data_IF_975421351249
#
_entry.id   IF_975421351249
#
_cell.length_a   1.000
_cell.length_b   1.000
_cell.length_c   1.000
_cell.angle_alpha   90.00
_cell.angle_beta   90.00
_cell.angle_gamma   90.00
#
_symmetry.space_group_name_H-M   'P 1'
#
loop_
_entity.id
_entity.type
_entity.pdbx_description
1 polymer ?
#
# COMPACT_ATOMS: atom_id res chain seq x y z
N UNK A 1 25.75 16.02 3.60
CA UNK A 1 24.65 16.24 3.80
C UNK A 1 23.97 17.13 2.38
N UNK A 2 24.31 16.48 0.94
CA UNK A 2 23.76 17.16 0.04
C UNK A 2 22.20 17.23 -0.42
N UNK A 3 21.47 18.05 0.83
CA UNK A 3 19.73 18.65 0.61
C UNK A 3 19.92 18.86 -0.89
N UNK A 4 19.52 18.25 -2.20
CA UNK A 4 19.38 18.89 -3.17
C UNK A 4 17.83 20.14 -3.27
N UNK A 5 17.38 19.83 -2.33
CA UNK A 5 16.08 20.56 -2.11
C UNK A 5 16.52 21.68 -0.87
N UNK A 6 16.96 22.80 -1.22
CA UNK A 6 16.53 23.94 -0.11
C UNK A 6 14.97 24.09 0.02
N UNK A 7 14.68 23.82 1.32
CA UNK A 7 13.22 23.60 2.00
C UNK A 7 13.31 25.44 2.38
N UNK A 8 14.34 25.80 2.91
CA UNK A 8 14.19 27.91 2.30
C UNK A 8 13.38 28.55 0.96
N UNK A 9 14.48 28.34 -0.13
CA UNK A 9 13.93 28.41 -1.37
C UNK A 9 12.39 27.53 -1.55
N UNK A 10 12.07 26.58 -1.48
CA UNK A 10 11.09 26.03 -1.84
C UNK A 10 9.53 27.03 -1.14
N UNK A 11 10.08 27.20 0.06
CA UNK A 11 9.05 27.48 1.39
C UNK A 11 8.70 28.88 0.27
N UNK A 12 9.80 30.00 0.22
CA UNK A 12 9.66 31.49 -0.63
C UNK A 12 8.97 30.98 -1.81
N UNK A 13 9.58 30.34 -2.47
CA UNK A 13 8.83 30.12 -4.07
C UNK A 13 6.98 29.62 -3.68
N UNK A 14 7.11 28.79 -2.93
CA UNK A 14 5.16 28.65 -3.06
C UNK A 14 5.11 29.43 -2.26
N UNK A 15 5.41 30.33 -1.47
CA UNK A 15 4.71 31.55 -0.91
C UNK A 15 4.52 32.55 -1.91
N UNK A 16 5.14 33.03 -2.48
CA UNK A 16 5.08 33.92 -3.77
C UNK A 16 4.29 33.18 -4.59
N UNK A 17 3.56 32.21 -4.72
CA UNK A 17 3.25 31.46 -5.96
C UNK A 17 1.60 31.46 -5.23
N UNK A 18 1.55 31.72 -4.19
CA UNK A 18 0.03 31.37 -3.32
C UNK A 18 0.00 32.88 -3.12
N UNK A 19 0.81 34.06 -3.47
CA UNK A 19 0.41 35.18 -2.90
C UNK A 19 -0.03 36.05 -4.65
N UNK A 20 0.58 35.12 -5.37
CA UNK A 20 -0.06 35.76 -7.01
C UNK A 20 -0.94 35.04 -7.64
N UNK A 21 -1.85 33.92 -7.00
CA UNK A 21 -2.94 33.07 -7.32
C UNK A 21 -4.02 33.52 -7.30
N UNK A 22 -4.59 33.75 -8.59
CA UNK A 22 -5.96 34.51 -8.30
C UNK A 22 -6.89 33.12 -9.34
N UNK A 23 -6.60 32.29 -9.56
CA UNK A 23 -7.41 30.71 -10.24
C UNK A 23 -8.75 29.81 -9.30
N UNK A 24 -9.08 29.04 -9.62
CA UNK A 24 -9.78 28.27 -9.22
C UNK A 24 -9.35 27.37 -8.32
N UNK A 25 -8.43 27.25 -8.74
CA UNK A 25 -7.68 25.89 -7.53
C UNK A 25 -7.25 26.12 -5.80
N UNK A 26 -7.51 25.57 -5.15
CA UNK A 26 -7.61 25.45 -3.61
C UNK A 26 -6.03 25.71 -3.35
N UNK A 27 -5.89 26.62 -1.79
CA UNK A 27 -4.49 27.12 -2.02
C UNK A 27 -3.67 25.37 -0.95
N UNK A 28 -4.25 24.78 -0.73
CA UNK A 28 -3.47 23.63 -0.53
C UNK A 28 -3.24 22.14 -1.77
N UNK A 29 -4.34 22.99 -2.54
CA UNK A 29 -4.20 21.90 -4.45
C UNK A 29 -2.58 22.35 -4.67
N UNK A 30 -2.82 23.43 -4.99
CA UNK A 30 -1.26 24.37 -5.55
C UNK A 30 -0.11 23.90 -4.38
N UNK A 31 0.26 24.02 -3.69
CA UNK A 31 1.08 23.60 -2.69
C UNK A 31 1.00 22.05 -2.81
N UNK A 32 0.46 21.13 -3.03
CA UNK A 32 0.65 19.90 -3.46
C UNK A 32 1.21 19.64 -5.18
N UNK A 33 0.75 20.46 -5.89
CA UNK A 33 1.14 20.53 -7.59
C UNK A 33 2.62 20.84 -7.56
N UNK A 34 2.99 22.01 -6.52
CA UNK A 34 4.27 22.88 -6.66
C UNK A 34 5.26 22.04 -5.73
N UNK A 35 4.85 20.71 -5.01
CA UNK A 35 5.64 20.17 -4.45
C UNK A 35 6.21 18.64 -5.08
N UNK A 36 5.43 18.19 -5.81
CA UNK A 36 5.98 17.24 -7.00
C UNK A 36 6.39 17.70 -7.58
N UNK A 37 6.19 19.36 -8.55
CA UNK A 37 7.07 19.58 -9.70
C UNK A 37 8.85 19.58 -8.84
N UNK A 38 8.76 20.53 -7.78
CA UNK A 38 10.03 20.58 -7.14
C UNK A 38 10.81 19.20 -6.82
N UNK A 39 10.15 18.14 -6.54
CA UNK A 39 10.42 16.35 -6.49
C UNK A 39 10.86 16.11 -7.60
N UNK A 40 10.04 16.05 -8.81
CA UNK A 40 10.26 15.95 -10.17
C UNK A 40 11.47 16.18 -10.63
N UNK A 41 11.64 17.69 -10.83
CA UNK A 41 12.77 18.43 -10.90
C UNK A 41 14.18 18.05 -10.05
N UNK A 42 14.06 17.42 -8.41
CA UNK A 42 15.04 17.23 -7.64
C UNK A 42 15.79 15.88 -8.29
N UNK A 43 14.36 15.03 -8.80
CA UNK A 43 15.08 13.84 -9.29
C UNK A 43 15.80 14.15 -11.05
N UNK A 44 15.37 14.94 -11.41
CA UNK A 44 15.94 14.77 -12.52
C UNK A 44 17.04 15.42 -12.57
N UNK A 45 17.43 16.18 -11.99
CA UNK A 45 19.09 16.97 -11.34
C UNK A 45 19.89 15.56 -10.84
N UNK A 46 19.37 14.34 -10.03
CA UNK A 46 19.95 13.38 -9.49
C UNK A 46 20.22 12.27 -10.31
N UNK A 47 19.06 12.29 -11.51
CA UNK A 47 19.39 11.15 -12.81
C UNK A 47 20.37 11.73 -13.63
N UNK A 48 20.89 12.99 -13.49
CA UNK A 48 22.18 13.02 -14.39
C UNK A 48 23.08 12.28 -14.07
N UNK A 49 23.15 12.12 -12.25
CA UNK A 49 24.37 11.33 -11.99
C UNK A 49 24.39 9.36 -11.86
N UNK A 50 23.03 9.39 -12.90
CA UNK A 50 23.47 7.56 -12.94
C UNK A 50 22.62 7.35 -11.40
N UNK A 51 22.11 8.09 -10.45
CA UNK A 51 21.73 7.56 -9.17
C UNK A 51 20.50 7.15 -9.38
N UNK A 52 19.55 6.08 -9.26
CA UNK A 52 17.90 5.64 -9.03
C UNK A 52 17.57 6.22 -7.71
N UNK A 53 16.82 6.85 -7.29
CA UNK A 53 16.43 7.57 -6.13
C UNK A 53 15.01 6.95 -5.69
N UNK A 54 15.02 6.71 -4.66
CA UNK A 54 13.19 6.08 -4.07
C UNK A 54 12.42 6.85 -3.94
N UNK A 55 11.17 6.81 -4.12
CA UNK A 55 9.72 7.69 -3.40
C UNK A 55 10.14 7.90 -2.10
N UNK A 56 9.88 9.23 -1.77
CA UNK A 56 9.87 9.74 -0.30
C UNK A 56 9.16 8.59 0.51
N UNK A 57 10.17 7.98 1.97
CA UNK A 57 9.46 7.18 3.12
C UNK A 57 9.80 6.04 2.58
N UNK A 58 10.21 5.44 0.78
CA UNK A 58 10.56 4.40 1.02
C UNK A 58 12.31 3.10 1.52
N UNK A 59 12.92 4.12 1.83
CA UNK A 59 14.00 4.07 2.71
C UNK A 59 14.08 4.06 3.65
N UNK A 60 12.78 3.90 4.28
CA UNK A 60 12.44 4.25 5.80
C UNK A 60 11.88 2.50 6.14
N UNK A 61 11.40 1.91 5.15
CA UNK A 61 10.64 0.75 5.00
C UNK A 61 11.50 0.08 5.43
N UNK A 62 10.93 -0.97 6.78
CA UNK A 62 11.80 -1.92 7.23
C UNK A 62 11.70 -3.35 6.51
N UNK A 63 12.37 -4.18 6.17
CA UNK A 63 12.22 -5.85 6.18
C UNK A 63 10.92 -6.09 7.03
N UNK A 64 10.23 -6.34 5.86
CA UNK A 64 8.75 -7.40 6.67
C UNK A 64 8.93 -8.79 6.95
N UNK A 65 9.04 -8.90 8.63
CA UNK A 65 9.67 -10.83 8.81
C UNK A 65 8.17 -11.37 9.21
N UNK A 66 7.91 -12.03 8.32
CA UNK A 66 6.94 -13.16 8.81
C UNK A 66 7.49 -14.13 9.74
N UNK A 67 5.97 -14.84 10.15
CA UNK A 67 6.23 -15.81 11.25
C UNK A 67 7.24 -16.84 10.47
N UNK A 68 7.86 -17.39 11.38
CA UNK A 68 8.71 -18.14 11.85
C UNK A 68 8.23 -19.80 10.90
N UNK A 69 8.31 -20.20 10.16
CA UNK A 69 7.67 -21.45 9.68
C UNK A 69 8.51 -23.06 9.76
N UNK A 70 9.99 -22.56 10.00
CA UNK A 70 11.22 -23.74 10.36
C UNK A 70 12.12 -23.12 11.73
N UNK A 71 12.51 -24.27 12.12
CA UNK A 71 13.42 -24.54 13.57
C UNK A 71 14.08 -25.28 13.52
N UNK A 72 15.50 -25.12 13.02
CA UNK A 72 16.50 -26.33 13.21
C UNK A 72 16.19 -27.58 13.60
N UNK A 73 16.39 -28.99 13.58
CA UNK A 73 15.81 -29.39 14.46
C UNK A 73 15.03 -30.31 15.05
N UNK A 74 13.77 -29.56 14.36
CA UNK A 74 12.88 -29.57 14.70
C UNK A 74 11.82 -30.08 13.83
N UNK A 75 11.64 -31.81 13.50
CA UNK A 75 10.71 -32.03 12.76
C UNK A 75 8.94 -31.72 12.46
N UNK A 76 8.51 -31.40 13.79
CA UNK A 76 7.03 -30.79 14.17
C UNK A 76 6.83 -29.63 14.79
N UNK A 77 6.20 -28.45 13.66
CA UNK A 77 6.46 -27.37 14.24
C UNK A 77 4.83 -27.01 13.92
N UNK A 78 4.06 -26.16 15.25
CA UNK A 78 2.81 -26.33 16.01
C UNK A 78 3.11 -24.67 15.38
N UNK A 79 2.76 -24.20 14.53
CA UNK A 79 2.88 -22.65 13.75
C UNK A 79 2.04 -21.70 14.37
N UNK A 80 1.95 -20.50 15.16
CA UNK A 80 1.28 -19.99 15.90
C UNK A 80 1.32 -18.72 15.45
N UNK A 81 2.63 -18.04 14.59
CA UNK A 81 3.31 -17.13 14.35
C UNK A 81 2.59 -16.63 13.20
N UNK A 82 1.20 -16.84 12.56
CA UNK A 82 0.39 -16.13 11.24
C UNK A 82 -0.76 -16.90 11.25
N UNK A 83 -1.93 -16.20 11.00
CA UNK A 83 -2.99 -16.26 10.49
C UNK A 83 -3.55 -17.57 9.93
N UNK A 84 -2.47 -18.76 9.65
CA UNK A 84 -3.23 -19.34 8.99
C UNK A 84 -4.53 -20.83 9.27
N UNK A 85 -5.49 -21.02 8.47
CA UNK A 85 -5.86 -22.18 9.16
C UNK A 85 -5.56 -23.39 9.54
N UNK A 86 -5.60 -23.86 10.37
CA UNK A 86 -5.06 -25.32 11.31
C UNK A 86 -5.86 -26.51 10.08
N UNK A 87 -7.20 -26.09 9.45
CA UNK A 87 -8.28 -27.22 8.74
C UNK A 87 -7.50 -27.32 7.76
N UNK A 88 -6.87 -26.36 7.04
CA UNK A 88 -6.44 -26.48 5.31
C UNK A 88 -7.82 -25.96 4.52
N UNK A 89 -7.45 -26.48 3.30
CA UNK A 89 -8.73 -25.81 2.45
C UNK A 89 -9.73 -26.89 2.30
N UNK A 90 -11.06 -26.18 1.70
CA UNK A 90 -11.86 -27.68 2.12
C UNK A 90 -11.71 -28.63 0.18
N UNK A 91 -12.11 -29.85 0.41
CA UNK A 91 -12.34 -30.74 -0.76
C UNK A 91 -12.78 -29.93 -2.04
N UNK A 92 -13.46 -29.67 -1.81
CA UNK A 92 -14.41 -28.95 -3.22
C UNK A 92 -13.29 -27.92 -3.70
N UNK A 93 -12.76 -26.96 -2.55
CA UNK A 93 -11.63 -26.23 -2.92
C UNK A 93 -10.21 -26.86 -3.66
N UNK A 94 -9.69 -27.73 -3.35
CA UNK A 94 -8.92 -28.47 -3.90
C UNK A 94 -8.99 -29.14 -4.61
N UNK A 95 -10.62 -30.04 -5.49
CA UNK A 95 -10.69 -30.50 -6.43
C UNK A 95 -10.84 -29.11 -7.93
N UNK A 96 -11.48 -27.81 -7.56
CA UNK A 96 -11.30 -27.04 -8.07
C UNK A 96 -10.18 -26.66 -8.11
N UNK A 97 -9.28 -26.43 -7.46
CA UNK A 97 -7.21 -26.17 -8.13
C UNK A 97 -7.27 -27.06 -9.26
N UNK A 98 -7.39 -28.45 -8.74
CA UNK A 98 -7.04 -29.99 -9.47
C UNK A 98 -7.83 -29.36 -10.98
N UNK A 99 -9.17 -28.87 -10.96
CA UNK A 99 -9.50 -28.69 -12.43
C UNK A 99 -8.87 -27.54 -12.88
N UNK A 100 -8.52 -26.26 -12.62
CA UNK A 100 -8.18 -25.14 -12.90
C UNK A 100 -6.87 -25.44 -13.58
N UNK A 101 -5.95 -25.88 -12.60
CA UNK A 101 -4.72 -26.53 -13.35
C UNK A 101 -3.94 -26.93 -14.98
N UNK A 102 -4.97 -27.68 -15.42
CA UNK A 102 -4.80 -27.62 -16.95
C UNK A 102 -5.12 -26.63 -17.80
N UNK A 103 -5.71 -25.63 -17.29
CA UNK A 103 -5.71 -24.05 -18.22
C UNK A 103 -4.57 -23.27 -17.49
N UNK A 104 -3.63 -23.50 -16.86
CA UNK A 104 -2.59 -22.64 -16.23
C UNK A 104 -1.90 -22.07 -17.98
N UNK A 105 -1.97 -22.15 -19.08
CA UNK A 105 -1.39 -21.90 -20.13
C UNK A 105 -2.38 -20.68 -20.58
N UNK A 106 -3.54 -20.61 -20.26
CA UNK A 106 -4.37 -19.32 -20.50
C UNK A 106 -4.53 -18.49 -19.28
N UNK A 107 -4.83 -16.81 -19.90
CA UNK A 107 -4.76 -15.97 -18.96
C UNK A 107 -6.28 -16.08 -17.82
N UNK A 108 -6.47 -15.63 -16.95
CA UNK A 108 -7.20 -15.82 -16.15
C UNK A 108 -8.36 -14.60 -16.32
N UNK A 109 -9.32 -14.44 -16.18
CA UNK A 109 -10.54 -13.06 -15.93
C UNK A 109 -9.79 -12.15 -15.53
N UNK A 110 -9.83 -11.25 -16.30
CA UNK A 110 -9.13 -9.68 -15.97
C UNK A 110 -9.26 -9.06 -14.68
N UNK A 111 -10.80 -8.77 -14.33
CA UNK A 111 -11.56 -8.59 -12.99
C UNK A 111 -11.77 -9.46 -12.09
N UNK A 112 -11.94 -10.60 -12.50
CA UNK A 112 -11.89 -12.10 -11.54
C UNK A 112 -13.86 -11.53 -11.47
N UNK A 113 -14.59 -11.87 -12.29
CA UNK A 113 -15.43 -11.26 -12.31
C UNK A 113 -16.46 -12.61 -11.98
N UNK A 114 -16.06 -13.78 -12.12
CA UNK A 114 -16.23 -15.30 -11.43
C UNK A 114 -16.68 -15.40 -10.47
N UNK A 115 -15.57 -14.83 -9.50
CA UNK A 115 -15.39 -14.68 -7.94
C UNK A 115 -16.23 -13.12 -7.34
N UNK A 116 -16.26 -12.09 -8.05
CA UNK A 116 -16.89 -11.20 -7.73
C UNK A 116 -18.46 -11.43 -7.33
N UNK A 117 -19.06 -12.21 -8.66
CA UNK A 117 -20.19 -12.43 -8.60
C UNK A 117 -20.82 -13.49 -7.42
N UNK A 118 -19.83 -14.90 -7.09
CA UNK A 118 -19.38 -15.83 -6.17
C UNK A 118 -19.74 -15.28 -4.85
N UNK A 119 -18.93 -14.01 -4.53
CA UNK A 119 -18.96 -13.68 -3.27
C UNK A 119 -20.29 -12.33 -3.14
N UNK A 120 -20.90 -11.43 -4.27
CA UNK A 120 -22.10 -10.84 -4.00
C UNK A 120 -22.90 -11.71 -4.00
N UNK A 121 -23.35 -12.90 -4.53
CA UNK A 121 -24.54 -13.54 -3.97
C UNK A 121 -24.41 -14.45 -2.44
N UNK A 122 -23.02 -14.89 -2.40
CA UNK A 122 -22.95 -15.25 -0.60
C UNK A 122 -23.23 -14.34 0.23
N UNK A 123 -23.22 -13.35 0.14
CA UNK A 123 -23.36 -12.10 1.06
C UNK A 123 -24.21 -10.90 0.31
N UNK A 124 -25.07 -11.04 -0.31
CA UNK A 124 -26.35 -10.39 -0.92
C UNK A 124 -25.27 -8.61 -0.99
N UNK A 125 -24.27 -8.31 -1.91
CA UNK A 125 -23.62 -7.25 -2.45
C UNK A 125 -24.06 -7.41 -3.72
N UNK A 126 -23.97 -6.15 -4.39
CA UNK A 126 -23.59 -6.02 -5.80
C UNK A 126 -22.29 -6.26 -6.20
N UNK A 127 -21.74 -6.83 -7.24
CA UNK A 127 -20.53 -7.22 -8.38
C UNK A 127 -19.68 -6.31 -8.26
N UNK A 128 -20.55 -4.62 -8.08
CA UNK A 128 -19.76 -3.35 -8.46
C UNK A 128 -19.39 -2.91 -7.78
N UNK A 129 -19.21 -3.77 -6.61
CA UNK A 129 -19.25 -3.34 -4.98
C UNK A 129 -17.76 -4.28 -4.48
N UNK A 130 -17.44 -4.97 -5.14
CA UNK A 130 -16.24 -5.78 -5.38
C UNK A 130 -15.04 -5.69 -5.79
N UNK A 131 -14.11 -5.74 -5.25
CA UNK A 131 -12.85 -5.80 -5.75
C UNK A 131 -12.16 -7.31 -5.34
N UNK A 132 -11.74 -7.74 -6.62
CA UNK A 132 -10.26 -8.83 -6.52
C UNK A 132 -9.31 -8.71 -6.90
N UNK A 133 -7.80 -9.33 -5.93
CA UNK A 133 -7.07 -9.28 -5.94
C UNK A 133 -6.26 -10.33 -5.44
N UNK A 134 -4.65 -10.45 -5.40
CA UNK A 134 -3.86 -11.22 -5.31
C UNK A 134 -3.89 -11.36 -3.66
N UNK A 135 -4.92 -11.21 -2.63
CA UNK A 135 -5.13 -11.43 -1.45
C UNK A 135 -5.22 -9.96 -0.51
N UNK A 136 -5.40 -9.95 0.32
CA UNK A 136 -5.67 -8.63 0.92
C UNK A 136 -4.12 -7.26 1.15
N UNK A 137 -3.34 -8.34 0.77
CA UNK A 137 -2.31 -7.12 0.92
C UNK A 137 -2.19 -5.83 -0.27
N UNK A 138 -2.97 -6.73 -1.60
CA UNK A 138 -2.55 -5.94 -2.43
C UNK A 138 -3.90 -4.97 -2.28
N UNK A 139 -5.04 -5.40 -2.00
CA UNK A 139 -5.96 -4.85 -2.17
C UNK A 139 -5.95 -3.55 -1.04
N UNK A 140 -5.22 -3.71 0.64
CA UNK A 140 -4.22 -2.48 0.94
C UNK A 140 -3.75 -1.41 0.29
N UNK A 141 -3.18 -2.05 -0.85
CA UNK A 141 -2.03 -1.07 -1.33
C UNK A 141 -3.02 -0.50 -2.48
N UNK A 142 -3.93 -0.97 -2.69
CA UNK A 142 -4.78 -0.51 -4.24
C UNK A 142 -5.57 0.68 -3.50
N UNK A 143 -5.96 0.79 -2.30
CA UNK A 143 -6.79 1.29 -1.25
C UNK A 143 -5.85 2.83 -1.07
N UNK A 144 -4.78 2.40 -0.33
CA UNK A 144 -3.84 3.33 0.18
C UNK A 144 -3.08 3.98 -1.34
N UNK A 145 -2.92 3.53 -2.45
CA UNK A 145 -2.59 4.01 -3.55
C UNK A 145 -3.34 4.97 -4.67
N UNK A 146 -4.89 4.71 -4.22
CA UNK A 146 -5.95 5.40 -5.00
C UNK A 146 -6.67 6.50 -3.94
N UNK A 147 -6.69 6.32 -2.88
CA UNK A 147 -6.81 7.81 -2.04
C UNK A 147 -5.86 8.59 -1.11
N UNK A 148 -4.23 8.06 -1.06
CA UNK A 148 -3.36 8.87 -0.23
C UNK A 148 -2.34 9.17 -1.64
N UNK A 149 -1.48 10.45 -1.09
CA UNK A 149 -0.77 11.04 -1.80
C UNK A 149 0.23 11.68 -0.51
N UNK A 150 1.22 11.97 -1.16
CA UNK A 150 2.33 12.76 -0.35
C UNK A 150 1.37 13.98 0.93
N UNK A 151 1.38 13.39 2.25
CA UNK A 151 1.21 14.83 3.02
C UNK A 151 -0.58 14.17 3.06
N UNK A 152 -0.88 13.45 2.76
CA UNK A 152 -2.09 12.60 3.09
C UNK A 152 -1.78 11.75 4.62
N UNK A 153 -2.71 11.90 5.69
CA UNK A 153 -2.33 10.48 6.52
C UNK A 153 -3.14 8.99 6.81
N UNK A 154 -2.19 8.74 7.02
CA UNK A 154 -3.22 6.58 7.16
C UNK A 154 -3.06 6.62 8.93
N UNK A 155 -4.30 6.58 9.80
CA UNK A 155 -4.64 6.14 10.59
C UNK A 155 -4.34 4.57 11.14
N UNK A 156 -4.02 3.80 12.06
CA UNK A 156 -3.82 2.18 12.22
C UNK A 156 -3.82 2.39 13.70
N UNK A 157 -4.15 0.92 14.19
CA UNK A 157 -3.72 0.97 15.54
C UNK A 157 -2.22 0.02 15.50
N UNK A 158 -2.03 0.54 16.90
CA UNK A 158 -0.62 0.28 17.70
C UNK A 158 0.08 -1.38 17.58
N UNK A 159 -0.88 -1.99 17.58
CA UNK A 159 -0.86 -3.63 17.69
C UNK A 159 -1.67 -4.18 16.72
N UNK A 160 -1.77 -3.37 15.37
CA UNK A 160 -2.31 -3.33 13.86
C UNK A 160 -1.38 -4.13 13.17
N UNK A 161 -1.85 -4.14 11.69
CA UNK A 161 -1.40 -5.43 11.06
C UNK A 161 0.05 -4.59 10.45
N UNK A 162 1.73 -5.06 10.48
CA UNK A 162 2.35 -4.57 9.99
C UNK A 162 2.31 -3.93 8.85
N UNK A 163 1.97 -4.72 7.47
CA UNK A 163 1.85 -3.82 6.38
C UNK A 163 1.17 -2.51 6.27
N UNK A 164 0.19 -2.06 7.33
CA UNK A 164 0.03 -1.02 7.27
C UNK A 164 0.71 0.60 7.31
N UNK A 165 1.78 0.33 7.90
CA UNK A 165 2.65 1.49 8.23
C UNK A 165 3.35 1.34 6.83
N UNK A 166 3.18 0.12 6.13
CA UNK A 166 4.63 0.21 5.32
C UNK A 166 3.70 0.58 3.81
N UNK A 167 2.89 0.23 3.95
CA UNK A 167 2.16 0.74 2.44
C UNK A 167 1.90 2.12 2.44
N UNK A 168 1.63 2.46 3.57
CA UNK A 168 1.28 3.96 3.67
C UNK A 168 2.77 4.78 3.27
N UNK A 169 3.57 4.11 3.51
CA UNK A 169 4.92 5.11 3.07
C UNK A 169 5.41 4.89 1.87
N UNK A 170 5.19 3.77 1.45
CA UNK A 170 5.18 3.39 -0.33
C UNK A 170 4.24 4.39 -1.19
N UNK A 171 3.36 4.37 -0.55
CA UNK A 171 2.43 5.80 -1.35
C UNK A 171 2.97 7.24 -1.01
N UNK A 172 4.02 7.19 -0.06
CA UNK A 172 4.14 9.10 0.62
C UNK A 172 3.77 9.14 1.47
N UNK A 173 2.63 8.21 1.69
CA UNK A 173 1.44 9.11 2.91
C UNK A 173 2.44 8.89 4.39
N UNK A 174 1.72 9.83 5.26
CA UNK A 174 1.96 9.86 7.05
C UNK A 174 1.38 8.70 7.23
N UNK A 175 2.19 7.98 8.59
CA UNK A 175 1.50 6.91 9.36
C UNK A 175 1.28 7.48 10.39
N UNK A 176 0.29 7.55 11.10
CA UNK A 176 -0.23 8.14 12.04
C UNK A 176 -1.19 6.82 13.11
N UNK A 177 -0.67 7.03 14.30
CA UNK A 177 -0.43 5.51 15.11
C UNK A 177 -1.89 6.12 16.27
N UNK A 178 -2.43 5.35 16.15
CA UNK A 178 -3.63 5.37 17.27
C UNK A 178 -3.25 4.36 18.50
N UNK A 179 -3.49 5.25 19.49
CA UNK A 179 -2.61 4.75 20.84
C UNK A 179 -4.07 3.83 21.60
N UNK A 180 -3.60 2.74 21.94
CA UNK A 180 -4.68 1.60 22.48
C UNK A 180 -4.21 1.31 24.12
N UNK A 181 -5.41 0.97 24.62
CA UNK A 181 -5.13 1.11 25.94
C UNK A 181 -6.39 -0.30 25.98
N UNK A 182 -5.55 -0.90 26.52
CA UNK A 182 -6.40 -2.24 26.95
C UNK A 182 -6.41 -2.92 25.69
N UNK A 183 -5.78 -2.88 24.75
CA UNK A 183 -6.17 -3.03 23.05
C UNK A 183 -7.23 -2.87 22.25
N UNK A 184 -7.65 -1.22 23.18
CA UNK A 184 -8.85 -0.79 22.35
C UNK A 184 -8.70 0.77 22.08
N UNK A 185 -8.99 1.44 20.76
CA UNK A 185 -8.61 2.44 20.52
C UNK A 185 -10.30 3.51 21.53
#
# INVERSE_FOLDING_TARGET
SNNIVDKKREAEVISRLLDLHKGNFSRDSLVRIWREIFYASANIQLKKNNTLISKRGVDSIKLYKGGVSKIQGIDKIIKLSSNESPFGPSENAIEAYKKASIKLSRYPELTGESLQNAIAKKYSLNSDQIICGTGSDEILIFTVLTFCSPGDEVIHAQHGFEMYPIITKYAGAESVLASEIDYKI
#
